data_IF_759139026946
#
_entry.id   IF_759139026946
#
_cell.length_a   1.000
_cell.length_b   1.000
_cell.length_c   1.000
_cell.angle_alpha   90.00
_cell.angle_beta   90.00
_cell.angle_gamma   90.00
#
_symmetry.space_group_name_H-M   'P 1'
#
loop_
_entity.id
_entity.type
_entity.pdbx_description
1 polymer ?
#
# COMPACT_ATOMS: atom_id res chain seq x y z
N UNK A 1 9.05 -47.43 4.11
CA UNK A 1 8.96 -46.39 2.66
C UNK A 1 7.95 -45.63 2.97
N UNK A 2 8.10 -44.36 2.91
CA UNK A 2 8.78 -43.26 1.89
C UNK A 2 8.80 -42.27 1.91
N UNK A 3 9.98 -41.75 1.38
CA UNK A 3 10.87 -40.64 1.81
C UNK A 3 10.08 -39.08 1.31
N UNK A 4 10.16 -38.23 2.17
CA UNK A 4 9.84 -36.69 1.56
C UNK A 4 11.03 -35.65 2.26
N UNK A 5 11.91 -35.55 1.93
CA UNK A 5 12.63 -34.54 1.15
C UNK A 5 12.14 -33.20 2.20
N UNK A 6 13.15 -32.91 2.61
CA UNK A 6 13.30 -31.22 3.17
C UNK A 6 14.09 -30.57 2.24
N UNK A 7 13.49 -29.39 1.96
CA UNK A 7 14.39 -28.17 1.14
C UNK A 7 14.82 -26.88 1.91
N UNK A 8 15.71 -27.19 2.41
CA UNK A 8 17.26 -26.09 2.64
C UNK A 8 17.37 -24.86 2.20
N UNK A 9 16.55 -23.78 2.81
CA UNK A 9 16.73 -22.42 2.05
C UNK A 9 18.65 -22.12 1.93
N UNK A 10 18.87 -22.07 0.24
CA UNK A 10 20.45 -21.78 0.44
C UNK A 10 21.12 -20.37 0.70
N UNK A 11 22.05 -20.58 1.49
CA UNK A 11 22.51 -19.40 1.44
C UNK A 11 23.31 -19.08 0.64
N UNK A 12 23.35 -17.87 -0.25
CA UNK A 12 24.11 -17.52 -1.27
C UNK A 12 25.25 -16.78 -0.89
N UNK A 13 26.60 -17.43 -0.35
CA UNK A 13 27.81 -16.73 -0.46
C UNK A 13 28.18 -16.08 -1.73
N UNK A 14 27.69 -14.70 -1.93
CA UNK A 14 28.56 -14.33 -3.30
C UNK A 14 30.10 -13.71 -3.66
N UNK A 15 30.86 -15.20 -4.00
CA UNK A 15 32.18 -14.65 -4.26
C UNK A 15 32.56 -13.52 -5.18
N UNK A 16 33.58 -12.42 -4.49
CA UNK A 16 34.23 -11.56 -4.90
C UNK A 16 34.87 -11.66 -6.59
N UNK A 17 34.56 -11.47 -7.32
CA UNK A 17 35.58 -10.83 -8.63
C UNK A 17 36.81 -10.62 -8.86
N UNK A 18 37.54 -10.38 -8.20
CA UNK A 18 38.77 -9.44 -8.58
C UNK A 18 39.22 -9.35 -9.72
N UNK A 19 39.10 -8.42 -10.83
CA UNK A 19 39.38 -7.84 -12.20
C UNK A 19 39.86 -5.92 -12.37
N UNK A 20 41.01 -5.85 -12.86
CA UNK A 20 42.41 -5.21 -12.72
C UNK A 20 41.90 -3.79 -12.37
N UNK A 21 42.86 -3.41 -12.22
CA UNK A 21 43.13 -1.84 -12.02
C UNK A 21 43.36 -1.04 -13.93
N UNK A 22 42.25 -0.24 -13.83
CA UNK A 22 42.31 -0.06 -14.67
C UNK A 22 42.19 1.76 -14.76
N UNK A 23 43.23 2.46 -15.07
CA UNK A 23 44.00 4.12 -14.68
C UNK A 23 43.08 5.29 -14.54
N UNK A 24 43.17 6.32 -13.42
CA UNK A 24 42.76 7.72 -14.02
C UNK A 24 42.20 8.14 -15.33
N UNK A 25 41.50 8.67 -15.14
CA UNK A 25 40.35 9.68 -15.70
C UNK A 25 40.21 10.76 -14.77
N UNK A 26 40.65 11.82 -15.06
CA UNK A 26 40.65 12.85 -13.91
C UNK A 26 39.59 13.58 -14.90
N UNK A 27 38.19 13.52 -14.41
CA UNK A 27 37.51 14.26 -14.65
C UNK A 27 37.30 15.68 -14.02
N UNK A 28 37.44 17.01 -14.66
CA UNK A 28 37.26 18.78 -14.26
C UNK A 28 36.61 18.52 -13.12
N UNK A 29 36.54 19.12 -12.17
CA UNK A 29 35.71 19.27 -10.72
C UNK A 29 34.40 20.58 -11.58
N UNK A 30 33.44 20.54 -11.74
CA UNK A 30 32.70 21.67 -11.95
C UNK A 30 32.02 22.39 -10.50
N UNK A 31 32.82 23.28 -9.92
CA UNK A 31 32.20 24.23 -9.08
C UNK A 31 31.16 25.20 -9.52
N UNK A 32 29.81 24.53 -9.23
CA UNK A 32 28.68 25.75 -9.13
C UNK A 32 28.72 26.55 -8.17
N UNK A 33 28.91 27.90 -8.68
CA UNK A 33 28.91 29.32 -8.35
C UNK A 33 27.42 29.34 -7.45
N UNK A 34 27.28 29.31 -6.38
CA UNK A 34 25.87 29.38 -5.99
C UNK A 34 25.01 30.96 -6.22
N UNK A 35 24.32 31.42 -7.51
CA UNK A 35 23.73 32.65 -7.65
C UNK A 35 22.83 32.89 -6.68
N UNK A 36 22.83 34.00 -5.22
CA UNK A 36 22.10 34.08 -4.70
C UNK A 36 21.41 34.61 -4.23
N UNK A 37 20.66 34.94 -6.41
CA UNK A 37 19.67 36.02 -6.36
C UNK A 37 18.14 35.43 -7.03
N UNK A 38 18.08 34.28 -7.27
CA UNK A 38 16.99 32.69 -7.75
C UNK A 38 16.48 32.72 -6.92
N UNK A 39 14.60 32.64 -6.72
CA UNK A 39 14.31 32.07 -5.73
C UNK A 39 13.85 30.91 -5.80
N UNK A 40 14.63 30.08 -5.16
CA UNK A 40 15.18 28.64 -4.99
C UNK A 40 13.55 27.59 -5.22
N UNK A 41 13.73 27.27 -6.29
CA UNK A 41 12.60 26.07 -6.95
C UNK A 41 12.48 25.46 -6.05
N UNK A 42 11.96 24.68 -5.66
CA UNK A 42 11.76 23.91 -4.57
C UNK A 42 12.15 22.17 -4.99
N UNK A 43 13.22 21.64 -4.04
CA UNK A 43 14.15 20.47 -4.83
C UNK A 43 12.75 19.47 -5.09
N UNK A 44 13.28 19.09 -6.43
CA UNK A 44 11.98 17.84 -6.78
C UNK A 44 11.93 16.57 -5.30
N UNK A 45 10.45 15.96 -5.50
CA UNK A 45 9.94 15.02 -4.76
C UNK A 45 11.01 14.30 -4.90
N UNK A 46 11.30 13.66 -3.12
CA UNK A 46 12.50 12.75 -3.16
C UNK A 46 11.98 11.54 -4.19
N UNK A 47 11.46 11.03 -4.58
CA UNK A 47 11.03 10.57 -5.58
C UNK A 47 10.10 10.35 -6.86
N UNK A 48 9.92 9.63 -8.36
CA UNK A 48 9.51 9.78 -9.26
C UNK A 48 8.92 8.57 -9.79
N UNK A 49 7.98 8.47 -10.05
CA UNK A 49 7.10 7.20 -10.91
C UNK A 49 8.10 7.29 -12.37
N UNK A 50 8.41 6.27 -12.74
CA UNK A 50 8.73 6.07 -14.26
C UNK A 50 8.48 4.40 -14.72
N UNK A 51 9.11 3.92 -15.48
CA UNK A 51 9.10 2.69 -16.27
C UNK A 51 10.33 1.73 -16.26
N UNK A 52 9.66 0.52 -15.77
CA UNK A 52 11.13 -0.34 -16.08
C UNK A 52 10.77 -1.15 -16.86
N UNK A 53 12.04 -1.77 -17.15
CA UNK A 53 11.59 -2.61 -18.82
C UNK A 53 11.06 -4.15 -18.58
N UNK A 54 10.89 -4.09 -17.35
CA UNK A 54 10.04 -6.11 -17.05
C UNK A 54 9.14 -5.70 -16.31
N UNK A 55 8.96 -5.05 -15.18
CA UNK A 55 7.77 -4.67 -14.08
C UNK A 55 6.79 -3.88 -14.15
N UNK A 56 6.80 -3.07 -15.35
CA UNK A 56 5.90 -1.86 -15.29
C UNK A 56 6.04 -0.83 -15.01
N UNK A 57 5.81 0.13 -14.25
CA UNK A 57 5.90 1.08 -13.01
C UNK A 57 6.65 0.45 -12.12
N UNK A 58 7.58 1.88 -11.95
CA UNK A 58 8.39 1.79 -10.83
C UNK A 58 8.40 3.12 -9.83
N UNK A 59 9.00 2.93 -8.41
CA UNK A 59 9.26 4.39 -8.11
C UNK A 59 10.95 4.47 -7.64
N UNK A 60 11.23 5.41 -8.50
CA UNK A 60 13.27 5.94 -8.50
C UNK A 60 13.40 7.15 -7.97
N UNK A 61 14.75 7.05 -6.95
CA UNK A 61 14.72 8.16 -6.23
C UNK A 61 15.50 9.01 -7.51
N UNK A 62 15.69 10.35 -6.54
CA UNK A 62 15.57 11.53 -7.71
C UNK A 62 16.83 12.15 -6.97
N UNK A 63 16.95 11.75 -6.05
CA UNK A 63 18.48 12.52 -4.92
C UNK A 63 18.82 11.35 -4.42
N UNK A 64 20.09 11.67 -3.57
CA UNK A 64 20.74 10.55 -2.54
C UNK A 64 19.52 10.05 -2.06
N UNK A 65 19.01 9.40 -0.70
CA UNK A 65 18.41 8.80 0.28
C UNK A 65 19.45 8.18 1.36
N UNK A 66 19.42 9.35 2.42
CA UNK A 66 20.03 8.27 3.62
C UNK A 66 19.69 7.33 4.41
N UNK A 67 20.07 6.87 5.36
CA UNK A 67 19.05 5.94 6.50
C UNK A 67 18.57 6.93 7.37
N UNK A 68 17.32 6.58 7.98
CA UNK A 68 16.12 7.22 8.60
C UNK A 68 15.60 8.43 7.49
N UNK A 69 15.80 8.60 6.50
CA UNK A 69 15.25 9.40 5.26
C UNK A 69 13.49 9.39 5.48
N UNK A 70 12.82 10.11 5.60
CA UNK A 70 11.45 10.36 4.99
C UNK A 70 11.15 10.62 3.94
N UNK A 71 10.98 9.42 2.74
CA UNK A 71 10.85 9.32 1.65
C UNK A 71 9.76 10.09 1.09
N UNK A 72 8.35 9.24 1.77
CA UNK A 72 7.15 9.61 1.40
C UNK A 72 6.25 9.27 2.23
N UNK A 73 5.28 9.86 2.65
CA UNK A 73 4.26 9.70 3.62
C UNK A 73 2.45 9.59 2.27
N UNK A 74 1.69 8.58 2.80
CA UNK A 74 0.15 8.66 2.20
C UNK A 74 -0.74 7.98 3.24
N UNK A 75 -1.84 8.45 3.03
CA UNK A 75 -2.94 7.72 3.31
C UNK A 75 -3.55 6.88 2.71
N UNK A 76 -3.78 6.06 3.45
CA UNK A 76 -4.53 4.76 2.53
C UNK A 76 -5.96 5.16 2.13
N UNK A 77 -5.75 4.91 1.01
CA UNK A 77 -7.15 5.15 0.17
C UNK A 77 -8.43 4.13 0.88
N UNK A 78 -8.12 3.12 1.36
CA UNK A 78 -9.38 1.58 2.03
C UNK A 78 -7.79 1.19 3.01
N UNK A 79 -8.90 0.69 3.73
CA UNK A 79 -8.14 -0.16 4.98
C UNK A 79 -9.48 -0.72 5.96
N UNK A 80 -9.42 -1.36 6.38
CA UNK A 80 -10.55 -2.40 7.22
C UNK A 80 -9.71 -3.57 8.10
N UNK A 81 -10.34 -3.17 9.62
CA UNK A 81 -9.28 -4.66 10.35
C UNK A 81 -10.00 -6.01 10.22
N UNK A 82 -8.94 -6.87 10.67
CA UNK A 82 -9.05 -8.11 10.47
C UNK A 82 -10.09 -8.37 11.53
N UNK A 83 -11.44 -9.34 10.87
CA UNK A 83 -12.47 -9.70 11.95
C UNK A 83 -11.87 -10.17 13.40
N UNK A 84 -10.91 -11.03 13.69
CA UNK A 84 -9.98 -11.12 14.87
C UNK A 84 -9.85 -10.11 15.78
N UNK A 85 -9.26 -9.13 14.94
CA UNK A 85 -9.25 -7.70 16.07
C UNK A 85 -10.42 -6.66 15.63
N UNK A 86 -11.39 -6.50 15.45
CA UNK A 86 -12.54 -5.86 15.23
C UNK A 86 -13.12 -4.68 16.26
N UNK A 87 -12.88 -5.63 17.53
CA UNK A 87 -13.13 -5.15 18.86
C UNK A 87 -11.98 -4.77 19.22
N UNK A 88 -10.37 -4.45 19.44
CA UNK A 88 -9.07 -3.84 19.85
C UNK A 88 -8.63 -2.93 18.87
N UNK A 89 -9.24 -2.43 17.92
CA UNK A 89 -8.38 -1.54 17.31
C UNK A 89 -9.59 -0.59 16.24
N UNK A 90 -9.29 0.89 16.63
CA UNK A 90 -10.47 1.68 15.95
C UNK A 90 -10.99 1.22 14.53
N UNK A 91 -11.99 0.76 14.26
CA UNK A 91 -12.87 0.37 12.80
C UNK A 91 -12.53 1.38 11.60
N UNK A 92 -12.10 2.79 12.00
CA UNK A 92 -11.64 3.59 11.04
C UNK A 92 -10.26 3.82 10.69
N UNK A 93 -9.53 4.38 11.73
CA UNK A 93 -8.04 4.63 11.76
C UNK A 93 -7.42 3.60 12.00
N UNK A 94 -7.46 2.40 12.39
CA UNK A 94 -6.95 0.87 12.43
C UNK A 94 -5.75 1.35 14.16
N UNK A 95 -6.32 2.06 15.05
CA UNK A 95 -5.11 2.69 16.01
C UNK A 95 -5.73 1.17 17.49
N UNK A 96 -4.42 0.87 17.60
CA UNK A 96 -5.09 0.10 18.74
C UNK A 96 -5.53 0.64 19.81
N UNK A 97 -6.50 0.08 20.28
CA UNK A 97 -7.14 0.72 21.57
C UNK A 97 -7.21 -0.34 22.77
N UNK A 98 -6.54 0.79 23.82
CA UNK A 98 -6.31 0.02 25.34
C UNK A 98 -7.80 -0.33 26.03
N UNK A 99 -7.03 -2.07 26.84
CA UNK A 99 -8.41 -2.59 26.99
C UNK A 99 -9.51 -2.40 27.86
N UNK A 100 -9.57 -0.80 28.27
CA UNK A 100 -10.79 -0.64 29.61
C UNK A 100 -11.98 -0.04 29.31
N UNK A 101 -11.99 0.15 27.63
CA UNK A 101 -13.79 0.71 27.68
C UNK A 101 -14.69 0.43 26.36
N UNK A 102 -14.69 -1.01 26.06
CA UNK A 102 -15.56 -1.90 25.20
C UNK A 102 -16.10 -2.86 25.62
N UNK A 103 -17.25 -2.58 25.97
CA UNK A 103 -17.92 -3.81 26.65
C UNK A 103 -19.26 -3.93 25.21
N UNK A 104 -19.41 -3.88 24.50
CA UNK A 104 -19.92 -3.73 23.11
C UNK A 104 -20.27 -5.01 22.07
N UNK A 105 -21.05 -5.62 22.22
CA UNK A 105 -21.01 -6.77 20.64
C UNK A 105 -21.12 -5.72 19.48
N UNK A 106 -19.89 -5.18 18.91
CA UNK A 106 -19.97 -4.20 17.36
C UNK A 106 -17.87 -3.83 17.15
N UNK A 107 -18.29 -2.98 16.38
CA UNK A 107 -16.77 -2.51 16.07
C UNK A 107 -16.83 -1.19 17.02
N UNK A 108 -14.90 -0.58 17.24
CA UNK A 108 -14.89 -0.04 17.81
C UNK A 108 -14.37 1.40 17.46
N UNK A 109 -14.47 2.47 17.90
CA UNK A 109 -13.73 3.51 17.56
C UNK A 109 -12.89 4.28 18.76
N UNK A 110 -11.67 5.13 18.66
CA UNK A 110 -10.85 5.70 19.01
C UNK A 110 -11.30 7.33 19.90
N UNK A 111 -12.33 7.48 18.82
CA UNK A 111 -12.79 9.11 19.33
C UNK A 111 -14.23 9.36 18.22
N UNK A 112 -14.76 10.47 18.86
CA UNK A 112 -16.14 10.66 18.41
C UNK A 112 -16.02 11.20 16.98
N UNK A 113 -15.03 11.49 16.77
CA UNK A 113 -14.51 12.19 15.13
C UNK A 113 -14.37 10.84 14.12
N UNK A 114 -13.47 10.09 14.85
CA UNK A 114 -13.62 8.18 14.07
C UNK A 114 -14.60 7.93 13.93
N UNK A 115 -15.78 8.13 14.51
CA UNK A 115 -17.04 7.62 14.34
C UNK A 115 -18.04 8.10 13.36
N UNK A 116 -17.66 9.41 13.52
CA UNK A 116 -17.99 10.48 12.43
C UNK A 116 -18.08 9.93 10.96
N UNK A 117 -16.33 10.20 10.97
CA UNK A 117 -15.84 9.84 9.95
C UNK A 117 -16.16 8.28 8.74
N UNK A 118 -16.17 7.84 10.04
CA UNK A 118 -16.46 6.13 9.52
C UNK A 118 -18.06 5.77 9.22
N UNK A 119 -19.11 7.24 9.75
CA UNK A 119 -20.05 7.00 9.40
C UNK A 119 -20.87 6.90 7.87
N UNK A 120 -20.16 7.20 6.95
CA UNK A 120 -20.73 7.31 5.74
C UNK A 120 -20.47 6.04 5.11
N UNK A 121 -19.52 4.95 5.02
CA UNK A 121 -19.76 3.87 4.99
C UNK A 121 -20.17 2.72 5.87
N UNK A 122 -20.22 3.16 7.15
CA UNK A 122 -20.46 2.17 8.00
C UNK A 122 -22.04 2.07 8.09
N UNK A 123 -23.00 3.07 7.83
CA UNK A 123 -24.26 2.82 8.03
C UNK A 123 -24.66 1.83 6.50
N UNK A 124 -23.77 2.42 6.00
CA UNK A 124 -24.45 1.18 4.80
C UNK A 124 -24.36 -0.28 4.37
N UNK A 125 -22.72 -0.35 5.15
CA UNK A 125 -22.58 -1.94 6.15
C UNK A 125 -23.14 -2.30 6.87
N UNK A 126 -23.75 -1.60 8.27
CA UNK A 126 -25.05 -2.00 8.65
C UNK A 126 -26.78 -2.40 8.39
N UNK A 127 -26.90 -1.89 7.17
CA UNK A 127 -28.43 -2.02 6.76
C UNK A 127 -28.08 -3.66 5.31
N UNK A 128 -27.49 -4.38 5.51
CA UNK A 128 -27.06 -5.90 5.31
C UNK A 128 -26.42 -6.66 6.19
N UNK A 129 -26.62 -8.14 5.90
CA UNK A 129 -26.53 -8.95 7.15
C UNK A 129 -25.07 -9.81 6.28
N UNK A 130 -24.07 -9.65 7.30
CA UNK A 130 -22.85 -10.09 6.54
C UNK A 130 -22.37 -11.32 7.02
N UNK A 131 -23.55 -12.19 8.07
CA UNK A 131 -22.76 -12.99 8.94
C UNK A 131 -22.21 -14.25 8.14
N UNK A 132 -22.75 -14.62 7.00
CA UNK A 132 -21.86 -15.56 5.95
C UNK A 132 -21.19 -15.41 5.30
N UNK A 133 -21.09 -14.24 4.53
CA UNK A 133 -19.75 -13.78 4.47
C UNK A 133 -18.48 -13.82 5.41
N UNK A 134 -18.75 -12.84 6.29
CA UNK A 134 -17.73 -12.80 7.24
C UNK A 134 -17.36 -14.17 8.25
N UNK A 135 -18.45 -14.97 8.02
CA UNK A 135 -17.78 -16.60 8.51
C UNK A 135 -17.22 -17.24 7.73
N UNK A 136 -17.36 -17.12 6.32
CA UNK A 136 -16.78 -17.15 5.10
C UNK A 136 -14.97 -17.13 5.15
N UNK A 137 -14.89 -15.46 5.23
CA UNK A 137 -13.80 -14.79 5.33
C UNK A 137 -12.93 -15.29 6.52
N UNK A 138 -13.53 -15.20 7.89
CA UNK A 138 -12.60 -15.48 9.21
C UNK A 138 -12.51 -17.49 8.79
N UNK A 139 -13.22 -18.01 8.44
CA UNK A 139 -12.53 -19.91 8.62
C UNK A 139 -11.71 -19.84 7.32
N UNK A 140 -11.66 -18.95 5.90
CA UNK A 140 -10.61 -19.51 5.09
C UNK A 140 -9.20 -17.77 5.52
N UNK A 141 -9.41 -17.16 6.43
CA UNK A 141 -8.17 -16.81 6.99
C UNK A 141 -8.05 -14.88 5.60
N UNK A 142 -9.57 -14.81 4.81
CA UNK A 142 -9.37 -13.92 4.00
C UNK A 142 -9.65 -12.78 4.36
N UNK A 143 -8.63 -11.75 3.87
CA UNK A 143 -8.67 -10.35 4.04
C UNK A 143 -9.06 -9.25 3.09
N UNK A 144 -8.59 -9.78 1.85
CA UNK A 144 -9.07 -8.77 1.00
C UNK A 144 -10.32 -8.65 0.67
N UNK A 145 -11.34 -9.47 0.62
CA UNK A 145 -12.49 -9.23 0.64
C UNK A 145 -13.47 -8.57 1.76
N UNK A 146 -12.62 -8.26 2.64
CA UNK A 146 -13.36 -7.33 3.90
C UNK A 146 -12.63 -6.18 3.25
N UNK A 147 -11.95 -5.67 2.48
CA UNK A 147 -11.70 -4.66 1.88
C UNK A 147 -12.40 -4.07 0.98
N UNK A 148 -12.76 -4.76 -0.04
CA UNK A 148 -13.62 -4.85 -0.96
C UNK A 148 -15.29 -4.61 -0.69
N UNK A 149 -15.64 -5.14 0.27
CA UNK A 149 -17.00 -4.86 1.19
C UNK A 149 -16.72 -3.71 1.46
N UNK A 150 -15.89 -3.04 2.11
CA UNK A 150 -15.57 -1.49 2.87
C UNK A 150 -15.48 -0.70 1.42
N UNK A 151 -14.82 -1.10 0.29
CA UNK A 151 -14.88 -0.11 -0.63
C UNK A 151 -16.14 0.22 -1.48
N UNK A 152 -17.35 -1.11 -1.64
CA UNK A 152 -18.22 -0.98 -1.88
C UNK A 152 -19.39 -0.31 -1.65
N UNK A 153 -18.39 -0.48 0.26
CA UNK A 153 -20.02 0.43 1.24
C UNK A 153 -19.79 2.41 0.94
N UNK A 154 -18.48 2.01 0.39
CA UNK A 154 -17.69 3.71 0.45
C UNK A 154 -18.53 4.12 -0.94
N UNK A 155 -18.69 3.39 -2.47
CA UNK A 155 -19.05 4.03 -3.32
C UNK A 155 -20.63 4.27 -3.10
N UNK A 156 -21.14 3.13 -2.64
CA UNK A 156 -22.85 3.29 -2.44
C UNK A 156 -22.63 4.72 -1.61
N UNK A 157 -22.18 4.84 -0.55
CA UNK A 157 -22.35 6.21 0.20
C UNK A 157 -22.32 7.42 -0.38
N UNK A 158 -21.01 7.21 -1.54
CA UNK A 158 -20.47 8.53 -2.53
C UNK A 158 -19.07 8.87 -2.01
N UNK A 159 -18.72 8.29 -0.35
CA UNK A 159 -17.60 8.43 0.45
C UNK A 159 -16.63 8.29 -0.84
N UNK A 160 -16.43 7.67 -2.27
CA UNK A 160 -15.29 7.22 -2.77
C UNK A 160 -15.99 6.87 -4.12
N UNK A 161 -15.16 7.13 -5.70
CA UNK A 161 -15.65 7.05 -6.85
C UNK A 161 -15.04 5.29 -6.45
N UNK A 162 -15.98 4.87 -7.95
CA UNK A 162 -15.20 3.20 -8.12
C UNK A 162 -13.93 3.52 -8.78
N UNK A 163 -13.65 4.29 -9.40
CA UNK A 163 -12.07 4.37 -10.06
C UNK A 163 -11.28 4.73 -9.19
N UNK A 164 -11.29 4.75 -7.66
CA UNK A 164 -10.36 5.05 -7.15
C UNK A 164 -9.08 3.99 -7.03
N UNK A 165 -9.27 3.03 -7.67
CA UNK A 165 -8.59 2.12 -7.78
C UNK A 165 -7.79 1.55 -9.36
N UNK A 166 -8.11 2.68 -10.12
CA UNK A 166 -7.45 3.00 -11.59
C UNK A 166 -6.04 3.03 -11.55
N UNK A 167 -5.61 3.59 -10.34
CA UNK A 167 -4.33 3.61 -10.39
C UNK A 167 -3.60 2.20 -10.36
N UNK A 168 -4.42 1.17 -10.38
CA UNK A 168 -3.71 -0.44 -9.75
C UNK A 168 -4.14 -1.45 -11.32
N UNK A 169 -4.52 -0.21 -12.32
CA UNK A 169 -4.31 -0.65 -13.73
C UNK A 169 -2.67 -1.01 -14.08
N UNK A 170 -2.58 -2.26 -15.01
CA UNK A 170 -1.46 -2.09 -15.52
C UNK A 170 -1.26 -1.43 -16.68
N UNK A 171 0.22 -0.72 -16.79
CA UNK A 171 0.65 0.40 -17.45
C UNK A 171 0.39 0.16 -18.83
N UNK A 172 0.16 -1.33 -19.66
CA UNK A 172 0.04 -1.52 -20.65
C UNK A 172 -1.05 -2.04 -20.34
N UNK A 173 -2.26 -2.41 -20.76
CA UNK A 173 -3.31 -3.41 -21.27
C UNK A 173 -2.87 -3.91 -22.41
N UNK A 174 -2.15 -5.47 -22.55
CA UNK A 174 -2.38 -6.07 -24.40
C UNK A 174 -3.75 -6.03 -24.19
N UNK A 175 -4.07 -6.29 -26.06
CA UNK A 175 -5.08 -5.77 -26.86
C UNK A 175 -6.31 -7.59 -26.07
N UNK A 176 -5.46 -8.01 -25.91
CA UNK A 176 -6.30 -9.12 -25.52
C UNK A 176 -7.06 -8.72 -23.93
N UNK A 177 -6.47 -8.04 -23.27
CA UNK A 177 -6.40 -7.96 -21.86
C UNK A 177 -8.03 -6.67 -22.18
N UNK A 178 -8.17 -6.15 -22.82
CA UNK A 178 -8.12 -4.75 -23.15
C UNK A 178 -10.11 -5.68 -23.73
N UNK A 179 -9.92 -7.07 -24.40
CA UNK A 179 -11.43 -7.40 -24.93
C UNK A 179 -12.19 -8.29 -23.71
N UNK A 180 -10.92 -8.62 -22.63
CA UNK A 180 -11.68 -9.51 -21.84
C UNK A 180 -12.04 -8.70 -20.59
N UNK A 181 -12.04 -7.33 -20.23
CA UNK A 181 -12.38 -6.09 -19.16
C UNK A 181 -13.69 -5.72 -20.01
N UNK A 182 -13.96 -5.95 -21.08
CA UNK A 182 -15.29 -5.22 -21.99
C UNK A 182 -16.19 -5.92 -22.22
N UNK A 183 -15.91 -7.33 -22.04
CA UNK A 183 -17.00 -8.14 -21.98
C UNK A 183 -17.69 -8.95 -20.90
N UNK A 184 -17.52 -8.12 -19.86
CA UNK A 184 -18.31 -8.30 -18.74
C UNK A 184 -19.39 -6.73 -18.32
#
# INVERSE_FOLDING_TARGET
>A
MSRLVRYSRYLSRFKTPIFPRCQHSTLPFSTTTVDYNKPSRPDPPPIRVALTESAGRGVFATRKIGAGDLIHTAKPILAHPSLSAINTICYFCLKKLISTEFHGKGVAFCSQECKENAKVFYEVETKADWLAFDDYCRNKGLKYPLLVKRLACMVISGAASAESLDILQPSNLSHEMVLEVRAL
#
